data_IF_900364547362
#
_entry.id   IF_900364547362
#
_cell.length_a   1.000
_cell.length_b   1.000
_cell.length_c   1.000
_cell.angle_alpha   90.00
_cell.angle_beta   90.00
_cell.angle_gamma   90.00
#
_symmetry.space_group_name_H-M   'P 1'
#
loop_
_entity.id
_entity.type
_entity.pdbx_description
1 polymer ?
#
# COMPACT_ATOMS: atom_id res chain seq x y z
N UNK A 1 -12.76 -6.51 -2.09
CA UNK A 1 -11.40 -7.47 -2.35
C UNK A 1 -10.33 -7.47 -0.87
N UNK A 2 -10.14 -8.51 -0.60
CA UNK A 2 -9.51 -8.48 0.66
C UNK A 2 -7.99 -8.11 0.62
N UNK A 3 -7.02 -7.73 1.69
CA UNK A 3 -5.95 -6.91 1.64
C UNK A 3 -4.65 -8.31 0.55
N UNK A 4 -4.83 -9.49 0.98
CA UNK A 4 -4.09 -10.42 0.44
C UNK A 4 -4.20 -10.54 -0.92
N UNK A 5 -5.63 -10.83 -1.51
CA UNK A 5 -5.72 -10.31 -2.89
C UNK A 5 -5.41 -9.40 -3.49
N UNK A 6 -5.63 -8.25 -3.03
CA UNK A 6 -4.87 -7.20 -3.75
C UNK A 6 -3.62 -7.15 -3.64
N UNK A 7 -3.13 -7.30 -2.73
CA UNK A 7 -1.15 -7.98 -3.35
C UNK A 7 -0.87 -8.88 -4.16
N UNK A 8 -1.29 -10.05 -4.57
CA UNK A 8 -1.65 -10.97 -5.43
C UNK A 8 -1.69 -9.94 -6.69
N UNK A 9 -2.71 -9.56 -6.93
CA UNK A 9 -2.99 -8.84 -7.98
C UNK A 9 -1.89 -7.83 -8.59
N UNK A 10 -1.69 -6.73 -7.46
CA UNK A 10 -1.23 -5.99 -7.31
C UNK A 10 0.69 -6.73 -8.06
N UNK A 11 0.95 -7.58 -7.38
CA UNK A 11 2.10 -8.30 -8.04
C UNK A 11 2.06 -8.71 -9.06
N UNK A 12 0.90 -9.19 -9.51
CA UNK A 12 0.61 -9.53 -11.13
C UNK A 12 1.04 -7.91 -12.08
N UNK A 13 0.33 -7.04 -11.67
CA UNK A 13 0.41 -5.87 -12.72
C UNK A 13 1.58 -5.31 -12.50
N UNK A 14 2.63 -5.46 -11.11
CA UNK A 14 3.96 -4.66 -11.15
C UNK A 14 4.95 -5.83 -12.27
N UNK A 15 4.70 -6.86 -12.13
CA UNK A 15 5.18 -8.21 -13.00
C UNK A 15 4.84 -8.01 -14.68
N UNK A 16 3.82 -7.87 -14.82
CA UNK A 16 3.43 -7.97 -16.27
C UNK A 16 3.33 -6.28 -16.86
N UNK A 17 2.31 -5.81 -16.68
CA UNK A 17 1.99 -4.01 -17.21
C UNK A 17 3.31 -3.61 -16.94
N UNK A 18 3.90 -3.35 -15.84
CA UNK A 18 5.10 -2.31 -15.20
C UNK A 18 6.73 -3.42 -15.53
N UNK A 19 6.77 -4.55 -16.03
CA UNK A 19 8.03 -5.33 -16.37
C UNK A 19 8.75 -5.31 -14.96
N UNK A 20 8.31 -4.81 -14.35
CA UNK A 20 9.56 -4.51 -12.61
C UNK A 20 10.39 -5.97 -12.29
N UNK A 21 11.75 -5.67 -12.10
CA UNK A 21 12.27 -6.85 -11.60
C UNK A 21 12.29 -6.80 -10.19
N UNK A 22 12.17 -7.90 -9.77
CA UNK A 22 11.74 -8.88 -8.47
C UNK A 22 11.84 -8.16 -7.57
N UNK A 23 13.04 -7.82 -7.04
CA UNK A 23 13.15 -7.02 -5.96
C UNK A 23 12.50 -5.78 -6.13
N UNK A 24 12.90 -4.71 -6.92
CA UNK A 24 11.72 -4.15 -7.20
C UNK A 24 10.71 -4.33 -6.81
N UNK A 25 9.45 -5.41 -7.14
CA UNK A 25 8.44 -6.02 -6.70
C UNK A 25 8.18 -5.82 -5.53
N UNK A 26 8.84 -6.87 -4.58
CA UNK A 26 9.45 -7.25 -3.43
C UNK A 26 9.37 -6.13 -2.80
N UNK A 27 10.11 -5.22 -2.83
CA UNK A 27 10.30 -3.21 -1.91
C UNK A 27 8.56 -2.76 -2.00
N UNK A 28 7.67 -2.77 -3.08
CA UNK A 28 6.73 -2.21 -3.59
C UNK A 28 5.45 -3.56 -2.40
N UNK A 29 5.39 -4.34 -2.19
CA UNK A 29 4.66 -5.58 -1.44
C UNK A 29 4.71 -5.37 -0.21
N UNK A 30 6.09 -5.11 0.67
CA UNK A 30 6.60 -5.32 1.73
C UNK A 30 6.15 -3.55 2.31
N UNK A 31 6.09 -2.73 1.46
CA UNK A 31 5.52 -1.07 1.72
C UNK A 31 3.89 -1.72 2.45
N UNK A 32 3.37 -2.12 1.19
CA UNK A 32 1.98 -2.52 1.44
C UNK A 32 1.71 -3.57 2.70
N UNK A 33 2.45 -4.59 2.51
CA UNK A 33 2.39 -5.05 3.41
C UNK A 33 2.55 -4.26 5.32
N UNK A 34 3.33 -3.45 5.29
CA UNK A 34 3.54 -2.99 6.28
C UNK A 34 2.11 -1.86 6.87
N UNK A 35 0.98 -2.01 5.88
CA UNK A 35 0.19 -0.91 6.26
C UNK A 35 -0.93 -1.90 6.53
N UNK A 36 -0.70 -2.95 5.86
CA UNK A 36 -2.06 -4.36 6.27
C UNK A 36 -1.53 -5.26 8.00
N UNK A 37 -0.44 -4.80 8.17
CA UNK A 37 -0.08 -5.25 9.59
C UNK A 37 -0.34 -4.13 10.60
N UNK A 38 0.09 -2.84 10.23
CA UNK A 38 -0.31 -1.53 10.97
C UNK A 38 -2.06 -1.97 11.60
N UNK A 39 -2.70 -2.06 10.18
CA UNK A 39 -4.21 -2.42 10.07
C UNK A 39 -4.97 -3.29 11.47
N UNK A 40 -3.95 -4.09 11.11
CA UNK A 40 -4.61 -5.54 11.78
C UNK A 40 -4.19 -5.62 13.33
N UNK A 41 -2.34 -4.94 13.51
CA UNK A 41 -2.30 -4.37 15.11
C UNK A 41 -3.20 -3.79 15.84
N UNK A 42 -3.56 -2.62 14.96
CA UNK A 42 -4.59 -1.73 15.64
C UNK A 42 -6.16 -2.79 15.69
N UNK A 43 -6.84 -3.45 15.08
CA UNK A 43 -7.51 -4.03 15.18
C UNK A 43 -8.68 -3.07 14.06
N UNK A 44 -8.45 -2.81 13.49
CA UNK A 44 -8.91 -1.65 12.09
C UNK A 44 -9.62 -2.84 11.39
N UNK A 45 -10.55 -2.91 10.81
CA UNK A 45 -11.09 -3.90 9.60
C UNK A 45 -11.23 -3.54 8.12
N UNK A 46 -11.02 -2.36 8.08
CA UNK A 46 -10.59 -1.51 6.54
C UNK A 46 -10.37 -2.31 5.68
N UNK A 47 -10.63 -2.08 4.81
CA UNK A 47 -10.14 -2.87 3.27
C UNK A 47 -8.97 -2.27 2.50
N UNK A 48 -8.58 -2.81 1.31
CA UNK A 48 -7.82 -1.97 0.40
C UNK A 48 -8.87 -0.96 -0.17
N UNK A 49 -10.10 -1.31 -0.45
CA UNK A 49 -11.00 -0.44 -1.58
C UNK A 49 -11.69 0.57 -0.47
N UNK A 50 -11.86 0.17 0.77
CA UNK A 50 -12.61 0.81 1.85
C UNK A 50 -11.66 2.10 3.18
N UNK A 51 -10.50 1.61 2.57
CA UNK A 51 -9.33 2.39 3.24
C UNK A 51 -9.71 3.49 3.59
N UNK A 52 -9.86 4.77 4.08
CA UNK A 52 -10.17 5.92 4.14
C UNK A 52 -8.45 6.82 4.00
N UNK A 53 -8.58 8.37 4.37
CA UNK A 53 -7.18 9.09 4.68
C UNK A 53 -7.00 9.29 6.02
N UNK A 54 -7.89 9.36 6.85
CA UNK A 54 -7.88 9.48 8.25
C UNK A 54 -6.98 8.05 8.89
N UNK A 55 -7.29 6.88 8.60
CA UNK A 55 -6.88 5.84 9.21
C UNK A 55 -5.24 5.89 8.14
N UNK A 56 -4.69 5.86 7.08
CA UNK A 56 -3.27 6.26 6.09
C UNK A 56 -2.60 7.12 6.49
N UNK A 57 -3.46 8.75 7.23
CA UNK A 57 -2.51 9.47 7.45
C UNK A 57 -2.08 9.11 9.19
N UNK A 58 -2.80 8.32 10.25
CA UNK A 58 -2.35 7.45 11.29
C UNK A 58 -1.04 6.71 10.68
N UNK A 59 -1.44 5.77 9.89
CA UNK A 59 -0.31 4.76 9.32
C UNK A 59 0.85 5.67 9.36
N UNK A 60 1.03 6.43 8.55
CA UNK A 60 2.17 7.66 8.15
C UNK A 60 2.78 8.10 9.13
N UNK A 61 1.94 8.48 9.95
CA UNK A 61 2.52 9.21 11.62
C UNK A 61 3.16 7.99 12.44
N UNK A 62 2.23 6.91 12.55
CA UNK A 62 3.68 5.95 13.64
C UNK A 62 4.73 5.67 12.67
N UNK A 63 4.86 5.34 11.38
CA UNK A 63 5.68 4.75 10.79
C UNK A 63 6.98 5.53 10.86
N UNK A 64 6.45 7.44 10.71
CA UNK A 64 7.66 8.31 10.89
C UNK A 64 8.44 8.14 12.37
N UNK A 65 7.62 7.45 13.19
CA UNK A 65 8.45 7.05 14.59
C UNK A 65 9.63 5.88 14.86
N UNK A 66 9.53 5.46 13.91
CA UNK A 66 10.27 4.40 13.51
C UNK A 66 11.42 4.46 12.48
N UNK A 67 10.98 5.00 11.52
CA UNK A 67 12.16 5.27 10.44
C UNK A 67 12.38 6.63 9.99
N UNK A 68 13.32 6.74 9.61
CA UNK A 68 13.88 7.86 9.12
C UNK A 68 13.51 8.45 7.70
N UNK A 69 13.47 9.76 7.70
CA UNK A 69 12.49 10.92 6.04
C UNK A 69 12.78 9.87 4.80
N UNK A 70 13.99 9.72 4.41
CA UNK A 70 14.38 8.73 3.36
C UNK A 70 13.69 7.43 3.15
N UNK A 71 13.74 6.84 4.55
CA UNK A 71 12.86 5.10 4.19
C UNK A 71 11.15 5.53 4.14
N UNK A 72 10.70 6.79 4.90
CA UNK A 72 8.91 7.33 5.02
C UNK A 72 8.87 7.78 3.85
N UNK A 73 9.58 8.32 2.86
CA UNK A 73 9.27 8.67 1.52
C UNK A 73 9.21 7.41 0.69
N UNK A 74 10.02 6.67 0.68
CA UNK A 74 10.02 5.24 0.42
C UNK A 74 8.83 4.67 0.38
N UNK A 75 7.67 4.41 1.43
CA UNK A 75 7.01 3.92 1.95
C UNK A 75 5.77 4.34 1.26
N UNK A 76 5.54 5.84 1.46
CA UNK A 76 4.81 6.91 0.71
C UNK A 76 4.69 6.61 -0.28
N UNK A 77 6.17 6.66 -1.19
CA UNK A 77 5.68 6.57 -2.72
C UNK A 77 5.08 4.64 -2.80
N UNK A 78 5.56 3.76 -2.34
CA UNK A 78 5.26 2.66 -2.69
C UNK A 78 3.65 2.28 -2.34
N UNK A 79 3.14 3.22 -1.40
CA UNK A 79 1.26 3.13 -1.12
C UNK A 79 0.76 3.88 -2.19
N UNK A 80 1.22 5.22 -2.59
CA UNK A 80 0.93 5.82 -4.12
C UNK A 80 0.69 4.78 -4.76
N UNK A 81 1.85 4.34 -5.26
CA UNK A 81 1.82 3.35 -6.53
C UNK A 81 0.83 2.79 -6.48
N UNK A 82 0.26 2.16 -5.50
CA UNK A 82 -0.41 0.74 -4.92
C UNK A 82 -1.66 1.26 -4.82
N UNK A 83 -2.50 2.34 -4.28
CA UNK A 83 -3.74 3.31 -4.38
C UNK A 83 -4.09 3.40 -5.70
N UNK A 84 -2.93 4.24 -6.54
CA UNK A 84 -3.27 4.11 -8.30
C UNK A 84 -3.67 3.30 -8.85
N UNK A 85 -2.39 2.06 -8.73
CA UNK A 85 -3.36 0.66 -9.44
C UNK A 85 -4.54 0.26 -8.91
N UNK A 86 -5.14 0.63 -7.68
CA UNK A 86 -6.26 0.55 -7.21
C UNK A 86 -7.34 1.52 -8.07
N UNK A 87 -6.64 2.49 -8.27
CA UNK A 87 -7.70 3.35 -9.50
C UNK A 87 -7.87 2.56 -10.78
N UNK A 88 -6.69 2.69 -11.37
CA UNK A 88 -6.22 2.58 -12.58
C UNK A 88 -7.26 1.13 -13.12
N UNK A 89 -7.54 0.20 -12.04
CA UNK A 89 -8.61 -1.29 -11.86
C UNK A 89 -9.95 -1.21 -11.89
N UNK A 90 -10.43 0.39 -11.69
CA UNK A 90 -11.90 0.57 -11.33
C UNK A 90 -12.06 -0.15 -9.73
N UNK A 91 -10.90 -0.68 -8.83
CA UNK A 91 -11.36 -1.18 -7.82
C UNK A 91 -12.02 0.43 -6.70
N UNK A 92 -11.48 1.61 -7.11
CA UNK A 92 -11.39 2.65 -5.93
C UNK A 92 -11.43 3.77 -6.99
N UNK A 93 -12.44 5.57 -6.48
CA UNK A 93 -12.63 5.99 -7.53
C UNK A 93 -11.44 7.23 -7.02
N UNK A 94 -10.90 7.07 -6.64
CA UNK A 94 -9.77 7.63 -5.83
C UNK A 94 -8.71 7.31 -4.66
N UNK A 95 -7.72 7.94 -4.51
CA UNK A 95 -6.49 7.40 -4.15
C UNK A 95 -6.54 8.23 -1.96
N UNK A 96 -6.53 7.73 -1.02
CA UNK A 96 -6.78 7.92 0.12
C UNK A 96 -5.29 8.99 0.53
N UNK A 97 -4.26 8.91 -0.36
CA UNK A 97 -3.29 9.56 -0.06
C UNK A 97 -3.24 11.22 -0.40
#
# INVERSE_FOLDING_TARGET
>A
MNWKQAQTDYEYYLKIERGLAANSISNYLRDVEKLRLFLTNKGIEETPVSLDRETLQLFIYEVAKEVGPRSQARIISGLKSFFNYLVFEDYRKDTPL
#
